data_IF_233424837877
#
_entry.id   IF_233424837877
#
_cell.length_a   1.000
_cell.length_b   1.000
_cell.length_c   1.000
_cell.angle_alpha   90.00
_cell.angle_beta   90.00
_cell.angle_gamma   90.00
#
_symmetry.space_group_name_H-M   'P 1'
#
loop_
_entity.id
_entity.type
_entity.pdbx_description
1 polymer ?
#
# COMPACT_ATOMS: atom_id res chain seq x y z
N UNK A 1 -53.94 -35.82 21.62
CA UNK A 1 -53.57 -36.72 20.97
C UNK A 1 -53.17 -35.22 19.72
N UNK A 2 -52.40 -35.23 18.79
CA UNK A 2 -52.24 -33.96 17.79
C UNK A 2 -50.97 -32.53 18.31
N UNK A 3 -49.70 -32.86 18.60
CA UNK A 3 -48.83 -31.92 18.55
C UNK A 3 -48.00 -32.35 17.46
N UNK A 4 -48.82 -31.77 15.99
CA UNK A 4 -48.64 -31.82 14.74
C UNK A 4 -47.67 -30.79 14.07
N UNK A 5 -46.39 -30.38 14.88
CA UNK A 5 -45.54 -30.18 13.49
C UNK A 5 -45.35 -28.87 12.57
N UNK A 6 -45.24 -27.16 12.93
CA UNK A 6 -44.48 -26.90 12.24
C UNK A 6 -43.78 -26.74 11.36
N UNK A 7 -43.93 -27.44 9.70
CA UNK A 7 -43.00 -27.86 8.91
C UNK A 7 -42.89 -26.01 8.06
N UNK A 8 -42.27 -25.21 9.15
CA UNK A 8 -42.11 -24.02 8.31
C UNK A 8 -40.38 -23.69 8.95
N UNK A 9 -39.82 -24.31 9.12
CA UNK A 9 -38.17 -24.05 9.37
C UNK A 9 -38.04 -24.49 8.09
N UNK A 10 -38.24 -24.35 6.33
CA UNK A 10 -37.66 -24.12 5.71
C UNK A 10 -36.01 -23.75 6.08
N UNK A 11 -35.17 -24.68 6.03
CA UNK A 11 -33.67 -24.33 6.64
C UNK A 11 -33.12 -23.92 5.13
N UNK A 12 -32.94 -22.03 5.36
CA UNK A 12 -32.27 -21.23 4.94
C UNK A 12 -30.75 -21.66 5.18
N UNK A 13 -29.94 -22.66 4.51
CA UNK A 13 -29.07 -23.03 4.61
C UNK A 13 -28.16 -23.85 3.77
N UNK A 14 -29.41 -24.26 2.56
CA UNK A 14 -28.89 -25.44 1.88
C UNK A 14 -28.44 -24.73 0.31
N UNK A 15 -28.58 -23.69 0.30
CA UNK A 15 -28.44 -22.55 -1.23
C UNK A 15 -27.67 -21.28 -1.57
N UNK A 16 -27.07 -21.55 -0.07
CA UNK A 16 -25.43 -20.80 0.06
C UNK A 16 -24.47 -21.68 -0.67
N UNK A 17 -24.38 -21.87 -2.00
CA UNK A 17 -23.45 -22.10 -2.68
C UNK A 17 -22.01 -21.45 -2.07
N UNK A 18 -21.27 -22.14 -1.79
CA UNK A 18 -19.48 -21.49 -1.04
C UNK A 18 -19.51 -21.00 -1.88
N UNK A 19 -20.12 -18.99 -1.75
CA UNK A 19 -19.75 -17.96 -2.59
C UNK A 19 -18.43 -18.28 -2.84
N UNK A 20 -17.93 -18.51 -4.20
CA UNK A 20 -16.43 -18.38 -4.58
C UNK A 20 -15.51 -17.27 -3.72
N UNK A 21 -14.68 -18.06 -2.88
CA UNK A 21 -13.95 -16.75 -1.99
C UNK A 21 -13.50 -15.78 -2.94
N UNK A 22 -14.10 -14.57 -2.56
CA UNK A 22 -13.44 -13.87 -3.86
C UNK A 22 -12.32 -13.83 -4.11
N UNK A 23 -11.84 -14.09 -5.45
CA UNK A 23 -10.15 -14.21 -5.54
C UNK A 23 -9.51 -13.03 -5.33
N UNK A 24 -8.85 -12.67 -4.43
CA UNK A 24 -8.00 -11.55 -3.79
C UNK A 24 -7.09 -11.57 -5.47
N UNK A 25 -7.29 -10.27 -5.99
CA UNK A 25 -6.88 -10.35 -6.84
C UNK A 25 -5.14 -10.15 -6.56
N UNK A 26 -4.35 -11.09 -7.27
CA UNK A 26 -3.02 -11.45 -6.81
C UNK A 26 -2.38 -10.06 -7.42
N UNK A 27 -1.70 -9.62 -5.78
CA UNK A 27 -0.90 -7.73 -5.86
C UNK A 27 0.03 -8.43 -7.01
N UNK A 28 -0.25 -7.30 -8.12
CA UNK A 28 1.18 -7.15 -8.81
C UNK A 28 2.30 -6.95 -8.59
N UNK A 29 3.58 -7.71 -8.93
CA UNK A 29 4.60 -7.48 -8.23
C UNK A 29 5.52 -6.10 -7.79
N UNK A 30 5.06 -5.21 -8.42
CA UNK A 30 4.68 -3.95 -8.44
C UNK A 30 4.57 -3.66 -6.80
N UNK A 31 3.01 -3.41 -6.36
CA UNK A 31 2.17 -3.77 -5.61
C UNK A 31 3.19 -4.22 -4.25
N UNK A 32 3.54 -5.47 -4.63
CA UNK A 32 4.17 -6.54 -3.48
C UNK A 32 5.27 -5.58 -2.96
N UNK A 33 6.04 -5.13 -3.81
CA UNK A 33 6.98 -4.65 -3.34
C UNK A 33 6.82 -3.30 -2.80
N UNK A 34 6.01 -2.28 -3.15
CA UNK A 34 6.21 -0.78 -2.80
C UNK A 34 5.37 -1.32 -0.97
N UNK A 35 4.39 -2.25 -1.04
CA UNK A 35 3.86 -2.59 0.38
C UNK A 35 5.07 -3.30 0.84
N UNK A 36 5.63 -4.62 0.51
CA UNK A 36 7.08 -5.40 1.89
C UNK A 36 7.78 -4.16 1.68
N UNK A 37 8.72 -2.92 1.08
CA UNK A 37 9.93 -2.31 0.70
C UNK A 37 9.71 -0.80 1.25
N UNK A 38 8.61 -1.04 0.48
CA UNK A 38 8.06 0.67 0.93
C UNK A 38 7.30 1.04 2.27
N UNK A 39 6.28 0.93 2.19
CA UNK A 39 5.89 1.11 3.26
C UNK A 39 5.79 0.46 4.21
N UNK A 40 6.36 -1.04 4.34
CA UNK A 40 6.60 -1.85 5.59
C UNK A 40 6.85 -1.31 6.66
N UNK A 41 6.16 -1.14 7.76
CA UNK A 41 6.35 -0.59 9.04
C UNK A 41 8.08 -0.32 9.92
N UNK A 42 8.61 -2.06 9.66
CA UNK A 42 10.14 -2.14 10.21
C UNK A 42 11.24 -1.57 8.73
N UNK A 43 10.96 -1.19 8.16
CA UNK A 43 11.45 -0.05 6.98
C UNK A 43 11.22 0.88 6.92
N UNK A 44 10.40 1.60 7.57
CA UNK A 44 9.90 3.34 7.66
C UNK A 44 11.03 4.21 7.86
N UNK A 45 12.04 3.87 9.01
CA UNK A 45 13.03 4.88 9.37
C UNK A 45 14.38 4.59 8.11
N UNK A 46 14.95 3.29 7.61
CA UNK A 46 15.35 3.64 6.55
C UNK A 46 15.14 4.60 5.10
N UNK A 47 13.76 4.20 4.57
CA UNK A 47 13.21 4.46 3.73
C UNK A 47 13.21 6.10 4.03
N UNK A 48 12.73 6.71 5.73
CA UNK A 48 12.20 7.67 5.29
C UNK A 48 14.14 8.47 5.54
N UNK A 49 15.31 8.48 5.98
CA UNK A 49 16.36 8.49 5.57
C UNK A 49 16.55 8.42 4.13
N UNK A 50 16.27 7.48 3.54
CA UNK A 50 16.44 7.47 2.18
C UNK A 50 15.96 8.49 1.05
N UNK A 51 14.38 8.68 1.84
CA UNK A 51 13.76 10.01 1.19
C UNK A 51 14.12 11.22 1.27
N UNK A 52 14.68 11.77 2.65
CA UNK A 52 15.59 12.68 3.14
C UNK A 52 16.75 12.84 2.67
N UNK A 53 17.31 11.95 2.00
CA UNK A 53 18.59 11.85 1.54
C UNK A 53 18.69 12.16 -0.03
N UNK A 54 17.21 12.05 -0.73
CA UNK A 54 17.17 12.64 -2.10
C UNK A 54 16.74 13.89 -2.16
N UNK A 55 16.10 14.53 -0.98
CA UNK A 55 15.43 15.78 -1.17
C UNK A 55 16.75 16.55 -0.48
N UNK A 56 17.68 16.31 -0.16
CA UNK A 56 18.72 17.52 0.39
C UNK A 56 19.15 17.30 -0.93
N UNK A 57 19.51 16.30 -1.61
CA UNK A 57 20.46 15.83 -2.65
C UNK A 57 19.65 16.58 -3.89
N UNK A 58 18.80 16.74 -4.29
CA UNK A 58 17.96 17.76 -5.08
C UNK A 58 18.24 18.86 -4.92
N UNK A 59 17.82 19.24 -3.78
CA UNK A 59 17.76 20.68 -2.74
C UNK A 59 19.12 21.70 -3.57
N UNK A 60 20.02 20.65 -2.72
CA UNK A 60 21.12 20.95 -3.02
C UNK A 60 21.74 21.48 -4.63
N UNK A 61 21.23 20.41 -6.07
CA UNK A 61 21.62 20.38 -7.09
C UNK A 61 20.26 21.70 -7.42
N UNK A 62 19.26 22.08 -7.01
CA UNK A 62 18.31 23.40 -7.09
C UNK A 62 19.79 24.57 -6.80
N UNK A 63 19.46 24.12 -5.27
CA UNK A 63 20.55 25.73 -5.06
C UNK A 63 21.70 25.77 -5.90
N UNK A 64 22.87 24.99 -6.26
CA UNK A 64 23.48 25.36 -7.17
C UNK A 64 23.37 25.37 -8.35
N UNK A 65 22.07 25.43 -9.41
CA UNK A 65 21.77 25.93 -10.43
C UNK A 65 21.33 27.42 -10.43
N UNK A 66 20.44 27.84 -8.88
CA UNK A 66 20.08 29.31 -8.71
C UNK A 66 20.71 29.98 -8.32
N UNK A 67 21.92 30.13 -7.50
CA UNK A 67 22.71 30.26 -6.89
C UNK A 67 24.20 30.10 -6.70
N UNK A 68 24.66 29.31 -8.01
CA UNK A 68 25.46 29.35 -8.22
C UNK A 68 26.73 30.33 -9.17
N UNK A 69 25.87 31.29 -9.73
CA UNK A 69 26.64 32.43 -9.94
C UNK A 69 27.04 33.40 -9.02
N UNK A 70 26.22 33.14 -7.60
CA UNK A 70 26.55 33.76 -6.67
C UNK A 70 27.98 33.84 -6.12
N UNK A 71 28.28 32.51 -6.24
CA UNK A 71 29.50 32.03 -5.29
C UNK A 71 30.37 31.55 -6.46
N UNK A 72 30.53 31.69 -7.82
CA UNK A 72 31.24 31.81 -8.72
C UNK A 72 31.76 33.07 -8.46
N UNK A 73 33.53 33.66 -8.73
CA UNK A 73 34.06 34.54 -8.88
C UNK A 73 33.92 35.01 -10.17
N UNK A 74 33.45 36.35 -10.77
CA UNK A 74 33.58 36.64 -12.13
C UNK A 74 35.10 37.24 -12.67
N UNK A 75 35.64 36.42 -12.69
CA UNK A 75 36.76 36.90 -13.43
C UNK A 75 37.25 37.37 -14.75
#
# INVERSE_FOLDING_TARGET
>A
MSSDGSYLSAQRGFLSSPAGRPQQPKANFLMRFINNEILAPEKRPGNISIAWGLTVFAAGIIAARKFGDLITPVF
#
